data_IF_541951324168
#
_entry.id   IF_541951324168
#
_cell.length_a   1.000
_cell.length_b   1.000
_cell.length_c   1.000
_cell.angle_alpha   90.00
_cell.angle_beta   90.00
_cell.angle_gamma   90.00
#
_symmetry.space_group_name_H-M   'P 1'
#
loop_
_entity.id
_entity.type
_entity.pdbx_description
1 polymer ?
#
# COMPACT_ATOMS: atom_id res chain seq x y z
N UNK A 1 -9.92 4.89 -12.81
CA UNK A 1 -8.54 5.48 -12.98
C UNK A 1 -7.58 4.35 -13.44
N UNK A 2 -6.43 4.99 -13.82
CA UNK A 2 -5.73 4.16 -15.16
C UNK A 2 -4.23 3.78 -13.45
N UNK A 3 -3.78 2.52 -13.77
CA UNK A 3 -2.75 2.36 -12.52
C UNK A 3 -1.59 2.39 -13.74
N UNK A 4 -1.81 2.46 -15.12
CA UNK A 4 -0.15 2.10 -16.19
C UNK A 4 0.10 3.66 -16.48
N UNK A 5 -0.89 4.56 -16.17
CA UNK A 5 -0.18 6.11 -16.96
C UNK A 5 -1.53 6.83 -15.90
N UNK A 6 -0.65 6.77 -14.66
CA UNK A 6 -1.32 7.61 -13.40
C UNK A 6 -1.31 9.21 -13.93
N UNK A 7 -0.53 9.21 -15.03
CA UNK A 7 -0.70 11.09 -15.21
C UNK A 7 -1.76 11.50 -16.06
N UNK A 8 -2.38 10.50 -16.53
CA UNK A 8 -3.65 10.59 -17.55
C UNK A 8 -4.36 10.50 -17.08
N UNK A 9 -4.60 10.19 -15.61
CA UNK A 9 -5.94 10.61 -14.53
C UNK A 9 -5.78 12.05 -14.51
N UNK A 10 -4.79 12.67 -14.31
CA UNK A 10 -4.63 13.88 -13.91
C UNK A 10 -5.87 14.69 -14.45
N UNK A 11 -5.73 16.36 -14.73
CA UNK A 11 -7.51 16.73 -15.08
C UNK A 11 -6.93 17.01 -16.55
N UNK A 12 -6.91 16.02 -17.62
CA UNK A 12 -6.71 15.98 -18.84
C UNK A 12 -8.04 15.66 -19.43
N UNK A 13 -8.82 15.16 -18.71
CA UNK A 13 -9.95 15.11 -19.20
C UNK A 13 -11.16 15.39 -18.69
N UNK A 14 -11.60 17.01 -18.63
CA UNK A 14 -12.41 17.93 -17.93
C UNK A 14 -13.94 17.26 -18.84
N UNK A 15 -13.76 16.53 -20.15
CA UNK A 15 -15.13 16.40 -20.87
C UNK A 15 -15.42 14.90 -20.55
N UNK A 16 -15.06 14.44 -19.53
CA UNK A 16 -15.50 12.93 -19.40
C UNK A 16 -15.84 13.03 -18.61
N UNK A 17 -17.25 12.27 -18.82
CA UNK A 17 -18.78 12.41 -17.61
C UNK A 17 -18.48 10.69 -16.67
N UNK A 18 -17.31 11.10 -15.93
CA UNK A 18 -16.31 10.27 -15.18
C UNK A 18 -16.09 10.81 -13.90
N UNK A 19 -16.42 10.43 -12.97
CA UNK A 19 -15.54 10.46 -11.63
C UNK A 19 -14.10 9.92 -11.61
N UNK A 20 -13.56 10.44 -11.23
CA UNK A 20 -11.85 9.81 -11.14
C UNK A 20 -11.34 10.66 -9.85
N UNK A 21 -10.17 9.48 -8.99
CA UNK A 21 -9.84 9.89 -7.99
C UNK A 21 -8.61 10.28 -7.74
N UNK A 22 -8.46 10.27 -9.14
CA UNK A 22 -6.90 11.40 -9.37
C UNK A 22 -7.12 12.28 -9.44
N UNK A 23 -5.84 13.63 -9.11
CA UNK A 23 -6.29 15.19 -9.39
C UNK A 23 -4.78 15.58 -8.95
N UNK A 24 -4.26 16.53 -9.92
CA UNK A 24 -3.31 17.61 -9.33
C UNK A 24 -3.92 18.36 -8.74
N UNK A 25 -3.01 18.42 -7.66
CA UNK A 25 -3.35 19.81 -7.16
C UNK A 25 -1.51 20.33 -6.68
N UNK A 26 -1.10 21.52 -6.53
CA UNK A 26 0.04 22.16 -5.47
C UNK A 26 -0.59 22.45 -4.19
N UNK A 27 -1.54 22.08 -3.96
CA UNK A 27 -1.82 22.79 -2.71
C UNK A 27 -3.13 21.51 -1.78
N UNK A 28 -2.66 20.38 -0.96
CA UNK A 28 -2.95 19.29 -0.01
C UNK A 28 -3.70 19.77 0.81
N UNK A 29 -4.63 19.19 1.15
CA UNK A 29 -4.94 19.23 2.44
C UNK A 29 -3.91 18.46 3.38
N UNK A 30 -4.21 18.91 4.56
CA UNK A 30 -2.99 18.37 6.10
C UNK A 30 -4.02 16.93 6.22
N UNK A 31 -5.31 17.06 6.67
CA UNK A 31 -5.61 15.87 7.21
C UNK A 31 -5.82 14.67 6.02
N UNK A 32 -6.22 14.85 4.68
CA UNK A 32 -6.09 14.27 3.61
C UNK A 32 -4.65 14.04 3.31
N UNK A 33 -3.75 14.33 3.66
CA UNK A 33 -2.22 14.10 3.36
C UNK A 33 -1.72 13.13 4.89
N UNK A 34 -2.53 12.96 5.81
CA UNK A 34 -2.13 11.88 6.88
C UNK A 34 -2.82 10.92 6.45
N UNK A 35 -3.99 11.13 6.15
CA UNK A 35 -5.43 9.96 5.46
C UNK A 35 -4.03 9.20 4.71
N UNK A 36 -3.24 9.43 3.43
CA UNK A 36 -3.10 9.07 2.64
C UNK A 36 -1.46 8.84 2.92
N UNK A 37 -0.97 8.99 3.71
CA UNK A 37 0.42 8.47 3.80
C UNK A 37 0.97 7.60 5.14
N UNK A 38 0.39 8.38 6.39
CA UNK A 38 0.06 7.62 7.68
C UNK A 38 -0.60 6.47 8.18
N UNK A 39 -2.08 6.81 7.29
CA UNK A 39 -3.12 5.36 7.63
C UNK A 39 -3.06 4.51 6.87
N UNK A 40 -2.76 4.93 5.54
CA UNK A 40 -3.27 4.39 4.06
C UNK A 40 -1.69 3.90 4.02
N UNK A 41 -0.54 4.16 4.18
CA UNK A 41 0.65 4.07 4.06
C UNK A 41 0.85 3.90 2.29
N UNK A 42 0.21 4.79 2.04
CA UNK A 42 0.86 4.67 0.23
C UNK A 42 2.16 5.37 -0.22
N UNK A 43 2.73 4.91 -0.87
CA UNK A 43 4.40 5.07 -1.20
C UNK A 43 4.34 6.76 -2.43
N UNK A 44 5.16 7.77 -1.94
CA UNK A 44 5.37 8.77 -2.86
C UNK A 44 5.71 8.04 -3.92
N UNK A 45 4.77 8.29 -5.68
CA UNK A 45 5.11 8.00 -6.87
C UNK A 45 5.38 9.20 -7.11
N UNK A 46 5.67 10.60 -6.82
CA UNK A 46 6.01 11.44 -7.33
C UNK A 46 6.55 12.41 -6.29
N UNK A 47 7.80 13.03 -6.64
CA UNK A 47 8.81 14.21 -6.10
C UNK A 47 8.10 15.49 -6.56
N UNK A 48 7.53 16.27 -5.04
CA UNK A 48 6.91 17.42 -5.55
C UNK A 48 5.90 17.82 -5.26
N UNK A 49 5.20 17.50 -4.15
CA UNK A 49 4.14 17.97 -3.35
C UNK A 49 2.79 18.06 -4.37
N UNK A 50 2.64 17.06 -5.45
CA UNK A 50 1.80 16.38 -5.89
C UNK A 50 1.31 15.23 -5.41
N UNK A 51 -0.17 15.40 -4.97
CA UNK A 51 -0.98 13.79 -4.41
C UNK A 51 -1.35 13.81 -5.89
N UNK A 52 -0.98 12.43 -6.57
CA UNK A 52 -0.93 11.65 -7.66
C UNK A 52 -1.99 10.66 -6.69
N UNK A 53 -2.80 10.74 -6.72
CA UNK A 53 -4.11 9.82 -6.04
C UNK A 53 -4.11 8.36 -6.00
N UNK A 54 -3.58 7.83 -7.61
CA UNK A 54 -3.60 6.53 -8.63
C UNK A 54 -2.78 5.58 -8.07
N UNK A 55 -2.79 5.07 -6.79
CA UNK A 55 -2.27 3.79 -6.40
C UNK A 55 -2.73 2.49 -6.58
N UNK A 56 -2.03 1.58 -6.74
CA UNK A 56 -2.38 0.13 -6.24
C UNK A 56 -2.78 -0.48 -4.79
N UNK A 57 -2.81 0.77 -3.67
CA UNK A 57 -3.27 0.49 -2.82
C UNK A 57 -4.83 -0.12 -2.75
N UNK A 58 -4.59 -1.00 -1.95
CA UNK A 58 -6.59 -1.68 -2.25
C UNK A 58 -7.48 -1.32 -1.22
N UNK A 59 -6.77 -0.34 0.16
CA UNK A 59 -7.23 0.10 0.76
C UNK A 59 -8.06 1.45 0.46
N UNK A 60 -6.85 2.56 -0.16
CA UNK A 60 -7.06 3.58 -0.86
C UNK A 60 -8.11 3.64 -1.58
N UNK A 61 -8.27 2.49 -2.81
CA UNK A 61 -9.06 2.18 -3.94
C UNK A 61 -10.27 2.11 -3.50
N UNK A 62 -10.62 0.82 -2.42
CA UNK A 62 -11.46 1.07 -1.51
C UNK A 62 -12.46 2.07 -1.03
N UNK A 63 -11.91 3.33 -0.36
CA UNK A 63 -12.28 3.71 0.54
C UNK A 63 -12.81 5.08 -0.48
N UNK A 64 -12.19 5.12 -1.31
CA UNK A 64 -12.76 6.47 -2.51
C UNK A 64 -13.30 5.57 -3.65
N UNK A 65 -14.17 4.84 -3.31
CA UNK A 65 -14.92 4.09 -3.97
C UNK A 65 -14.82 4.12 -6.04
N UNK A 66 -13.15 3.87 -5.92
CA UNK A 66 -12.63 3.21 -7.34
C UNK A 66 -13.23 2.29 -7.60
N UNK A 67 -14.01 1.76 -8.22
CA UNK A 67 -14.79 0.76 -8.74
C UNK A 67 -14.23 0.13 -10.24
N UNK A 68 -13.79 0.91 -10.68
CA UNK A 68 -13.01 0.53 -12.18
C UNK A 68 -11.57 0.75 -12.28
N UNK A 69 -10.83 0.16 -12.63
CA UNK A 69 -8.95 0.28 -12.71
C UNK A 69 -8.65 -0.19 -14.12
N UNK A 70 -7.84 0.48 -14.85
CA UNK A 70 -7.48 -0.32 -15.74
C UNK A 70 -5.84 -0.42 -15.25
N UNK A 71 -5.14 -1.53 -15.48
CA UNK A 71 -3.96 -2.03 -15.02
C UNK A 71 -3.86 -3.08 -15.88
N UNK A 72 -1.91 -3.51 -15.72
CA UNK A 72 -1.37 -4.79 -16.43
C UNK A 72 -2.40 -5.90 -15.69
N UNK A 73 -2.32 -7.07 -16.55
CA UNK A 73 -3.00 -8.42 -16.57
C UNK A 73 -2.19 -8.79 -15.08
N UNK A 74 -0.76 -8.67 -14.80
CA UNK A 74 -0.41 -9.56 -13.61
C UNK A 74 -0.56 -8.28 -12.57
N UNK A 75 -1.21 -7.23 -12.27
CA UNK A 75 -0.85 -6.32 -11.29
C UNK A 75 -2.61 -5.88 -11.24
N UNK A 76 -3.09 -7.29 -11.10
CA UNK A 76 -4.57 -6.33 -10.32
C UNK A 76 -4.50 -6.65 -8.81
N UNK A 77 -4.81 -5.22 -8.39
CA UNK A 77 -5.22 -5.20 -6.74
C UNK A 77 -6.31 -6.44 -6.39
N UNK A 78 -6.08 -6.16 -5.03
CA UNK A 78 -7.07 -7.17 -4.20
C UNK A 78 -8.71 -6.84 -4.27
N UNK A 79 -9.36 -7.72 -4.47
CA UNK A 79 -10.92 -7.52 -4.59
C UNK A 79 -11.28 -6.79 -6.20
N UNK A 80 -10.27 -7.01 -7.34
CA UNK A 80 -10.46 -6.60 -8.15
C UNK A 80 -10.78 -7.33 -9.28
N UNK A 81 -11.62 -7.96 -10.43
CA UNK A 81 -11.83 -9.06 -10.91
C UNK A 81 -11.66 -8.19 -12.59
N UNK A 82 -10.91 -9.09 -13.26
CA UNK A 82 -11.26 -8.55 -14.90
C UNK A 82 -12.33 -8.68 -15.57
N UNK A 83 -12.77 -7.73 -16.36
CA UNK A 83 -13.62 -7.71 -17.24
C UNK A 83 -13.62 -7.75 -18.85
N UNK A 84 -12.31 -7.00 -18.86
CA UNK A 84 -12.19 -6.25 -20.36
C UNK A 84 -10.70 -6.67 -20.49
N UNK A 85 -9.93 -7.49 -21.61
CA UNK A 85 -8.54 -6.90 -21.78
C UNK A 85 -8.10 -6.47 -23.04
N UNK A 86 -7.21 -5.38 -23.10
CA UNK A 86 -7.10 -5.01 -24.19
C UNK A 86 -5.76 -5.77 -24.85
N UNK A 87 -5.70 -5.38 -26.49
CA UNK A 87 -4.33 -5.99 -27.22
C UNK A 87 -3.16 -6.13 -26.53
N UNK A 88 -2.92 -5.17 -25.78
CA UNK A 88 -1.84 -4.29 -25.19
C UNK A 88 -1.25 -5.20 -23.77
N UNK A 89 -1.62 -5.88 -23.09
CA UNK A 89 -1.48 -6.71 -21.78
C UNK A 89 -1.98 -5.66 -20.50
N UNK A 90 -3.10 -5.00 -20.99
CA UNK A 90 -3.63 -4.62 -20.17
C UNK A 90 -5.07 -4.84 -19.64
N UNK A 91 -5.91 -4.60 -19.00
CA UNK A 91 -7.07 -5.31 -18.05
C UNK A 91 -7.64 -3.89 -17.98
N UNK A 92 -9.38 -3.84 -17.87
CA UNK A 92 -10.42 -3.32 -17.04
C UNK A 92 -10.80 -4.05 -16.19
N UNK A 93 -10.43 -3.92 -14.90
CA UNK A 93 -10.95 -4.50 -13.47
C UNK A 93 -12.31 -4.04 -12.97
N UNK A 94 -12.71 -4.92 -12.43
CA UNK A 94 -14.31 -3.70 -11.49
C UNK A 94 -13.89 -4.92 -10.15
N UNK A 95 -14.14 -3.64 -8.77
CA UNK A 95 -14.33 -3.98 -7.56
C UNK A 95 -15.78 -3.77 -7.58
N UNK A 96 -16.57 -4.41 -6.98
CA UNK A 96 -18.01 -4.13 -6.65
C UNK A 96 -18.03 -3.69 -5.17
N UNK A 97 -17.61 -3.98 -4.24
CA UNK A 97 -17.18 -3.53 -3.33
C UNK A 97 -16.47 -2.44 -2.95
N UNK A 98 -16.52 -1.76 -3.73
CA UNK A 98 -16.11 -0.13 -2.83
C UNK A 98 -17.11 0.69 -2.21
N UNK A 99 -16.68 1.20 -1.60
CA UNK A 99 -17.76 2.29 -0.58
C UNK A 99 -18.16 2.96 -1.74
N UNK A 100 -19.71 3.57 -1.62
CA UNK A 100 -19.88 4.40 -2.36
C UNK A 100 -19.74 5.41 -1.90
N UNK A 101 -20.10 6.64 -3.35
CA UNK A 101 -19.83 8.27 -2.64
C UNK A 101 -20.73 9.00 -1.69
N UNK A 102 -21.60 8.00 -1.39
CA UNK A 102 -22.53 7.95 0.16
C UNK A 102 -23.02 7.11 0.46
N UNK A 103 -23.08 6.80 1.96
CA UNK A 103 -23.73 5.70 2.23
C UNK A 103 -23.82 6.18 3.74
N UNK A 104 -24.90 5.22 4.47
CA UNK A 104 -25.47 5.69 5.68
C UNK A 104 -25.01 4.46 6.97
N UNK A 105 -24.29 4.86 7.87
CA UNK A 105 -23.77 3.79 9.03
C UNK A 105 -24.25 4.28 10.26
N UNK A 106 -24.17 3.17 10.98
CA UNK A 106 -24.14 3.12 12.27
C UNK A 106 -22.78 2.52 12.90
N UNK A 107 -22.17 2.31 12.15
CA UNK A 107 -20.29 1.26 11.85
C UNK A 107 -19.48 2.27 12.19
N UNK A 108 -19.59 3.17 13.70
CA UNK A 108 -18.74 4.76 13.82
C UNK A 108 -17.84 3.92 14.60
N UNK A 109 -16.71 4.82 15.03
CA UNK A 109 -15.60 4.83 15.94
C UNK A 109 -15.59 6.27 16.36
N UNK A 110 -15.24 6.88 17.51
CA UNK A 110 -14.81 8.03 17.85
C UNK A 110 -13.03 8.42 17.55
N UNK A 111 -12.67 9.45 17.29
CA UNK A 111 -11.27 9.68 16.73
C UNK A 111 -10.44 9.67 17.60
N UNK A 112 -10.59 10.27 19.11
CA UNK A 112 -10.08 9.69 20.30
C UNK A 112 -9.81 7.95 20.34
N UNK A 113 -10.47 7.39 20.29
CA UNK A 113 -10.43 5.44 20.20
C UNK A 113 -9.68 5.15 19.07
N UNK A 114 -10.02 5.75 17.76
CA UNK A 114 -8.81 5.95 16.62
C UNK A 114 -7.37 6.02 16.68
N UNK A 115 -7.18 7.06 17.30
CA UNK A 115 -6.01 7.90 17.66
C UNK A 115 -5.10 6.87 18.61
N UNK A 116 -6.00 6.19 19.90
CA UNK A 116 -4.97 5.06 20.14
C UNK A 116 -4.88 3.62 19.13
N UNK A 117 -4.76 3.83 18.62
CA UNK A 117 -4.62 2.52 17.45
C UNK A 117 -2.96 2.75 17.28
N UNK A 118 -2.25 1.44 17.04
CA UNK A 118 -1.50 1.81 16.20
C UNK A 118 -1.64 1.96 14.59
N UNK A 119 -0.48 1.75 13.74
CA UNK A 119 -0.62 2.43 12.32
C UNK A 119 -1.17 0.97 11.32
N UNK A 120 -1.14 0.18 11.90
CA UNK A 120 -2.07 -1.38 11.45
C UNK A 120 -3.28 -1.48 12.26
N UNK A 121 -3.49 -1.01 13.46
CA UNK A 121 -5.16 -1.26 13.91
C UNK A 121 -5.69 -0.20 13.20
N UNK A 122 -5.11 0.83 13.46
CA UNK A 122 -6.18 2.12 12.19
C UNK A 122 -6.39 1.60 10.71
N UNK A 123 -5.47 0.68 9.84
CA UNK A 123 -5.68 1.03 8.86
C UNK A 123 -6.82 -0.85 8.54
N UNK A 124 -6.86 -1.39 9.62
CA UNK A 124 -8.35 -1.88 9.97
C UNK A 124 -9.30 -1.41 10.37
N UNK A 125 -9.01 -0.38 11.33
CA UNK A 125 -10.37 0.50 11.72
C UNK A 125 -10.81 1.32 10.80
N UNK A 126 -10.26 1.75 9.74
CA UNK A 126 -10.88 2.64 8.72
C UNK A 126 -11.31 2.09 7.69
N UNK A 127 -11.07 0.57 7.71
CA UNK A 127 -11.57 -0.47 6.24
C UNK A 127 -13.01 -0.53 6.76
N UNK A 128 -13.11 -0.72 8.84
CA UNK A 128 -14.11 -1.32 8.77
C UNK A 128 -15.68 -0.24 9.27
N UNK A 129 -14.71 0.93 9.91
CA UNK A 129 -15.73 1.83 10.62
C UNK A 129 -15.29 3.25 10.20
N UNK A 130 -16.81 4.11 10.16
CA UNK A 130 -16.62 5.32 10.18
C UNK A 130 -16.04 6.00 11.04
N UNK A 131 -14.80 7.18 11.18
CA UNK A 131 -14.26 7.41 12.26
C UNK A 131 -15.51 9.22 12.14
N UNK A 132 -15.56 9.40 13.33
CA UNK A 132 -16.35 10.49 13.77
C UNK A 132 -15.71 11.31 15.16
N UNK A 133 -15.59 12.75 15.08
CA UNK A 133 -15.16 13.22 15.63
C UNK A 133 -16.00 12.93 16.77
N UNK A 134 -15.38 13.47 18.16
CA UNK A 134 -15.78 13.55 19.55
C UNK A 134 -17.13 14.54 19.89
N UNK A 135 -18.18 13.66 20.06
CA UNK A 135 -19.34 14.16 20.56
C UNK A 135 -19.51 14.38 21.71
N UNK A 136 -20.06 15.67 22.94
CA UNK A 136 -20.24 14.98 24.03
C UNK A 136 -21.07 14.05 24.41
N UNK A 137 -21.46 13.75 23.49
CA UNK A 137 -22.94 12.41 23.81
C UNK A 137 -22.28 11.49 23.79
N UNK A 138 -21.54 11.02 23.49
CA UNK A 138 -20.65 9.50 23.39
C UNK A 138 -21.25 8.50 24.50
N UNK A 139 -22.64 8.07 24.01
CA UNK A 139 -23.13 6.97 24.57
C UNK A 139 -22.28 5.68 24.33
N UNK A 140 -22.15 4.29 24.90
CA UNK A 140 -21.66 3.46 24.63
C UNK A 140 -21.62 2.85 22.99
N UNK A 141 -20.48 3.44 22.63
CA UNK A 141 -20.17 2.72 21.26
C UNK A 141 -19.87 1.06 21.90
N UNK A 142 -20.26 -0.08 21.24
CA UNK A 142 -19.18 -1.02 21.35
C UNK A 142 -17.70 -1.07 20.57
N UNK A 143 -17.13 -1.63 22.12
CA UNK A 143 -15.20 -0.67 22.16
C UNK A 143 -14.88 -1.88 20.56
N UNK A 144 -14.63 -1.19 19.44
CA UNK A 144 -13.58 -2.07 18.44
C UNK A 144 -12.37 -2.17 18.70
N UNK A 145 -12.36 -3.82 18.85
CA UNK A 145 -11.14 -4.28 18.70
C UNK A 145 -10.84 -5.18 17.60
N UNK A 146 -9.42 -4.44 17.17
CA UNK A 146 -8.54 -4.66 16.04
C UNK A 146 -8.04 -5.53 16.17
N UNK A 147 -7.51 -6.47 14.85
CA UNK A 147 -6.60 -7.47 14.67
C UNK A 147 -7.10 -8.72 14.58
N UNK A 148 -8.65 -8.74 14.20
CA UNK A 148 -9.73 -9.83 13.47
C UNK A 148 -9.21 -10.18 11.90
N UNK A 149 -8.93 -8.85 11.19
CA UNK A 149 -8.54 -9.06 9.57
C UNK A 149 -7.10 -8.50 9.37
N UNK A 150 -6.62 -7.78 9.78
CA UNK A 150 -5.22 -8.42 9.97
C UNK A 150 -3.87 -8.55 10.71
N UNK A 151 -3.58 -9.70 10.73
CA UNK A 151 -2.53 -10.26 11.81
C UNK A 151 -1.62 -10.27 11.42
N UNK A 152 -0.38 -10.16 12.56
CA UNK A 152 1.05 -10.73 12.27
C UNK A 152 1.09 -11.94 11.71
N UNK A 153 2.22 -12.04 10.72
CA UNK A 153 2.60 -12.93 9.64
C UNK A 153 3.95 -13.01 9.68
N UNK A 154 4.43 -14.38 9.85
CA UNK A 154 6.07 -15.18 9.93
C UNK A 154 5.75 -16.11 8.26
N UNK A 155 6.63 -14.88 7.18
CA UNK A 155 6.37 -15.67 5.69
C UNK A 155 7.98 -16.39 5.83
N UNK A 156 7.60 -17.29 5.30
CA UNK A 156 8.51 -18.16 4.87
C UNK A 156 9.07 -17.75 3.39
N UNK A 157 10.38 -17.70 3.49
CA UNK A 157 10.77 -16.89 2.43
C UNK A 157 11.81 -18.26 1.24
N UNK A 158 11.52 -18.02 -0.01
CA UNK A 158 12.50 -18.28 -0.87
C UNK A 158 12.92 -17.38 -2.02
N UNK A 159 14.68 -17.61 -2.32
CA UNK A 159 14.44 -16.83 -3.18
C UNK A 159 14.76 -17.64 -4.40
N UNK A 160 15.23 -17.03 -5.70
CA UNK A 160 15.01 -17.17 -7.08
C UNK A 160 16.57 -17.54 -7.35
N UNK A 161 17.43 -18.39 -6.96
CA UNK A 161 18.48 -18.22 -7.66
C UNK A 161 19.51 -17.99 -6.15
N UNK A 162 20.46 -17.61 -6.85
CA UNK A 162 21.85 -17.09 -5.60
C UNK A 162 22.21 -15.81 -5.86
N UNK A 163 22.73 -15.39 -4.81
CA UNK A 163 22.18 -13.49 -4.84
C UNK A 163 23.86 -13.64 -5.62
N UNK A 164 23.43 -12.12 -6.51
CA UNK A 164 24.66 -11.98 -7.29
C UNK A 164 25.90 -10.78 -6.33
N UNK A 165 27.02 -11.37 -7.20
CA UNK A 165 28.30 -11.19 -6.42
C UNK A 165 28.30 -9.86 -5.89
N UNK A 166 27.62 -8.86 -6.82
CA UNK A 166 27.64 -7.14 -6.69
C UNK A 166 26.36 -6.85 -5.75
N UNK A 167 25.78 -7.85 -4.90
CA UNK A 167 24.71 -7.47 -3.60
C UNK A 167 25.59 -8.43 -2.35
N UNK A 168 25.44 -7.74 -1.64
CA UNK A 168 26.49 -8.00 -0.13
C UNK A 168 24.75 -7.84 0.73
N UNK A 169 24.52 -9.05 1.45
CA UNK A 169 23.42 -8.85 2.57
C UNK A 169 23.72 -9.86 3.40
N UNK A 170 24.05 -8.93 4.76
CA UNK A 170 24.67 -9.28 6.06
C UNK A 170 23.48 -8.95 7.27
N UNK A 171 22.71 -9.92 7.70
CA UNK A 171 22.26 -9.85 8.71
C UNK A 171 22.96 -10.13 10.22
N UNK A 172 22.49 -9.15 10.88
CA UNK A 172 22.94 -8.74 12.25
C UNK A 172 22.35 -8.35 13.39
N UNK A 173 21.27 -9.34 14.05
CA UNK A 173 20.33 -9.27 14.98
C UNK A 173 18.94 -8.96 13.63
N UNK A 174 18.28 -7.96 14.55
CA UNK A 174 17.08 -8.04 13.84
C UNK A 174 17.59 -6.65 12.51
N UNK A 175 18.69 -6.40 12.57
CA UNK A 175 18.99 -5.70 10.74
C UNK A 175 19.97 -6.35 9.92
N UNK A 176 19.54 -5.80 8.60
CA UNK A 176 20.12 -6.02 7.56
C UNK A 176 20.75 -5.00 6.95
N UNK A 177 22.12 -5.18 7.25
CA UNK A 177 23.44 -4.43 6.09
C UNK A 177 23.71 -4.97 4.71
N UNK A 178 23.01 -3.77 4.04
CA UNK A 178 22.98 -4.34 2.09
C UNK A 178 23.63 -2.71 1.39
N UNK A 179 24.94 -3.93 0.66
CA UNK A 179 25.76 -3.16 -0.19
C UNK A 179 25.34 -3.79 -1.42
N UNK A 180 25.14 -2.90 -2.42
CA UNK A 180 24.69 -3.14 -3.58
C UNK A 180 25.77 -1.99 -4.70
N UNK A 181 26.78 -3.19 -5.68
CA UNK A 181 27.27 -2.15 -5.97
C UNK A 181 26.82 -1.49 -7.72
N UNK A 182 25.78 -1.77 -7.70
CA UNK A 182 24.72 -1.80 -9.11
C UNK A 182 23.36 -2.14 -8.94
N UNK A 183 22.48 -1.24 -9.39
CA UNK A 183 20.77 -1.56 -9.18
C UNK A 183 20.94 -2.82 -10.03
N UNK A 184 19.98 -3.92 -9.20
CA UNK A 184 19.56 -4.94 -9.51
C UNK A 184 18.29 -5.79 -8.94
N UNK A 185 17.91 -6.67 -9.49
CA UNK A 185 16.72 -7.45 -9.08
C UNK A 185 16.60 -8.79 -8.54
N UNK A 186 16.02 -8.75 -7.39
CA UNK A 186 15.82 -10.88 -6.99
C UNK A 186 14.27 -10.62 -6.96
N UNK A 187 14.10 -12.21 -6.85
CA UNK A 187 13.26 -12.45 -7.14
C UNK A 187 13.04 -13.28 -5.79
N UNK A 188 11.83 -13.22 -5.22
CA UNK A 188 10.91 -14.22 -3.81
C UNK A 188 10.14 -14.74 -3.85
N UNK A 189 9.85 -15.52 -3.00
CA UNK A 189 8.77 -16.65 -2.81
C UNK A 189 7.92 -16.04 -1.49
N UNK A 190 7.17 -15.71 -1.48
CA UNK A 190 6.40 -15.71 0.12
C UNK A 190 5.64 -17.00 -0.02
N UNK A 191 5.27 -17.54 1.00
CA UNK A 191 4.49 -18.87 1.06
C UNK A 191 3.57 -18.59 1.69
N UNK A 192 2.28 -19.74 1.90
CA UNK A 192 0.79 -19.76 2.69
C UNK A 192 0.45 -18.26 2.50
N UNK A 193 0.31 -17.73 1.62
CA UNK A 193 -0.44 -16.04 1.68
C UNK A 193 -2.11 -15.73 1.39
N UNK A 194 -2.24 -17.39 0.77
CA UNK A 194 -3.46 -17.45 0.38
C UNK A 194 -4.08 -16.43 -0.24
N UNK A 195 -5.12 -16.95 -1.65
CA UNK A 195 -5.70 -16.30 -2.66
C UNK A 195 -6.34 -15.16 -2.25
N UNK A 196 -6.38 -13.96 -2.71
CA UNK A 196 -6.83 -12.85 -2.41
C UNK A 196 -6.80 -12.02 -1.33
N UNK A 197 -6.20 -12.88 -0.65
CA UNK A 197 -5.57 -11.86 0.87
C UNK A 197 -4.44 -10.70 0.07
N UNK A 198 -4.28 -9.75 1.36
CA UNK A 198 -3.29 -8.58 0.72
C UNK A 198 -2.03 -8.90 1.99
N UNK A 199 -0.54 -9.15 1.17
CA UNK A 199 0.22 -9.28 2.24
C UNK A 199 0.68 -7.73 2.19
N UNK A 200 0.93 -7.26 3.65
CA UNK A 200 1.23 -6.26 4.18
C UNK A 200 2.91 -6.43 4.48
N UNK A 201 4.28 -5.49 3.91
CA UNK A 201 5.67 -5.78 4.33
C UNK A 201 6.16 -4.04 5.09
N UNK A 202 6.36 -3.99 5.84
CA UNK A 202 6.93 -2.85 6.46
C UNK A 202 8.19 -2.87 6.81
N UNK A 203 9.27 -1.85 7.08
CA UNK A 203 10.47 -1.95 7.43
C UNK A 203 11.09 0.03 7.37
N UNK A 204 11.85 -0.46 8.01
CA UNK A 204 12.89 0.91 8.78
C UNK A 204 14.35 1.03 7.60
N UNK A 205 14.39 2.27 6.75
CA UNK A 205 15.93 2.58 5.98
C UNK A 205 16.37 3.40 6.71
N UNK A 206 17.68 3.15 6.87
CA UNK A 206 18.62 3.87 7.23
C UNK A 206 20.16 4.35 6.08
N UNK A 207 20.00 5.20 5.58
CA UNK A 207 20.68 5.62 4.48
C UNK A 207 21.93 5.57 4.84
N UNK A 208 23.31 5.07 4.41
CA UNK A 208 24.50 5.37 4.49
C UNK A 208 25.52 6.19 3.46
N UNK A 209 25.10 6.46 2.33
CA UNK A 209 25.62 7.07 1.39
C UNK A 209 24.60 8.83 1.38
N UNK A 210 24.83 9.68 0.09
CA UNK A 210 24.38 10.62 -0.17
C UNK A 210 23.35 10.49 -0.58
N UNK A 211 23.73 9.41 -2.00
CA UNK A 211 22.79 8.97 -2.75
C UNK A 211 20.74 8.90 -2.92
N UNK A 212 20.14 8.97 -2.81
CA UNK A 212 19.04 8.48 -2.26
C UNK A 212 18.74 6.85 -2.58
N UNK A 213 18.23 6.31 -1.41
CA UNK A 213 17.51 4.71 -1.46
C UNK A 213 16.66 4.55 -2.60
N UNK A 214 16.51 3.95 -2.88
CA UNK A 214 14.97 4.07 -3.82
C UNK A 214 14.99 2.06 -4.02
N UNK A 215 13.66 1.62 -3.17
CA UNK A 215 13.36 0.10 -3.52
C UNK A 215 12.39 0.43 -4.14
N UNK A 216 12.67 -0.83 -5.08
CA UNK A 216 10.78 -1.01 -5.51
C UNK A 216 10.89 -2.13 -5.41
N UNK A 217 9.24 -2.46 -5.18
CA UNK A 217 9.01 -4.32 -4.99
C UNK A 217 7.40 -4.36 -6.04
N UNK A 218 7.68 -5.13 -6.95
CA UNK A 218 6.73 -5.51 -8.19
C UNK A 218 5.90 -3.98 -8.40
N UNK A 219 6.98 -2.97 -8.67
CA UNK A 219 6.42 -1.94 -9.09
C UNK A 219 5.97 -0.29 -8.47
N UNK A 220 6.10 -0.90 -6.86
CA UNK A 220 5.71 -0.34 -5.75
C UNK A 220 6.84 0.47 -5.45
N UNK A 221 7.16 1.77 -5.73
CA UNK A 221 8.46 2.78 -5.00
C UNK A 221 8.20 3.06 -3.85
N UNK A 222 9.01 3.34 -3.07
CA UNK A 222 9.35 3.88 -2.36
C UNK A 222 11.10 4.35 -1.93
N UNK A 223 11.35 5.46 -1.23
CA UNK A 223 12.40 6.68 -1.69
C UNK A 223 12.19 7.17 -0.29
N UNK A 224 13.89 7.21 -0.17
CA UNK A 224 14.92 8.11 1.12
C UNK A 224 16.09 8.43 0.59
N UNK A 225 16.08 10.05 0.94
CA UNK A 225 17.30 10.60 0.40
C UNK A 225 18.49 10.42 1.19
N UNK A 226 19.23 10.52 0.89
CA UNK A 226 20.72 10.49 2.05
C UNK A 226 20.56 11.34 2.45
N UNK A 227 20.65 12.81 2.69
CA UNK A 227 20.40 13.50 3.78
C UNK A 227 19.36 14.16 4.61
N UNK A 228 18.15 13.46 3.95
CA UNK A 228 16.73 13.55 4.99
C UNK A 228 15.77 13.23 4.14
N UNK A 229 14.75 12.22 5.17
CA UNK A 229 13.79 11.49 4.46
C UNK A 229 12.84 12.51 3.84
N UNK A 230 12.55 12.02 2.25
CA UNK A 230 11.65 12.75 1.64
C UNK A 230 9.86 12.27 2.49
N UNK A 231 9.50 13.78 2.59
CA UNK A 231 8.22 14.17 2.59
C UNK A 231 7.32 12.88 2.15
N UNK A 232 5.89 11.85 2.79
CA UNK A 232 5.95 12.19 3.91
C UNK A 232 6.79 11.09 4.79
N UNK A 233 7.70 10.76 4.50
CA UNK A 233 8.48 9.72 5.70
C UNK A 233 9.36 9.70 6.79
N UNK A 234 9.24 10.67 6.83
CA UNK A 234 9.97 11.22 8.20
C UNK A 234 10.74 10.25 8.99
N UNK A 235 9.95 9.43 9.01
CA UNK A 235 10.60 8.01 10.16
C UNK A 235 11.17 6.78 9.36
N UNK A 236 11.66 7.35 8.27
CA UNK A 236 12.04 6.58 7.40
C UNK A 236 11.17 5.18 6.43
N UNK A 237 10.09 5.09 7.84
CA UNK A 237 9.55 3.99 7.19
C UNK A 237 9.46 3.67 5.09
N UNK A 238 9.64 2.18 4.97
CA UNK A 238 8.66 1.67 3.44
C UNK A 238 7.81 0.82 3.90
N UNK A 239 6.57 0.96 3.36
CA UNK A 239 5.62 0.46 3.09
C UNK A 239 5.22 -0.03 1.82
N UNK A 240 4.64 -1.37 1.58
CA UNK A 240 4.34 -2.14 0.49
C UNK A 240 3.10 -2.76 0.84
N UNK A 241 2.06 -3.17 -0.35
CA UNK A 241 0.98 -3.86 -0.08
C UNK A 241 0.55 -4.67 -1.44
N UNK A 242 0.77 -5.90 -1.66
CA UNK A 242 0.70 -6.90 -2.62
C UNK A 242 -0.30 -8.00 -2.37
N UNK A 243 -1.09 -7.78 -3.28
CA UNK A 243 -2.52 -8.57 -3.46
C UNK A 243 -1.45 -10.25 -3.55
N UNK A 244 -2.38 -11.14 -2.92
CA UNK A 244 -2.07 -12.12 -2.98
C UNK A 244 -2.83 -13.05 -3.99
N UNK A 245 -2.74 -13.06 -5.62
CA UNK A 245 -3.64 -13.59 -6.48
C UNK A 245 -3.01 -15.05 -6.97
N UNK A 246 -1.91 -15.45 -6.67
CA UNK A 246 -1.47 -16.66 -6.80
C UNK A 246 -2.19 -18.22 -6.44
N UNK A 247 -3.20 -18.93 -7.07
CA UNK A 247 -3.87 -20.13 -6.78
C UNK A 247 -2.82 -20.98 -5.82
N UNK A 248 -1.57 -21.01 -6.06
CA UNK A 248 -0.24 -21.30 -5.61
C UNK A 248 -0.18 -21.97 -4.14
N UNK A 249 -0.74 -20.38 -3.72
CA UNK A 249 -0.44 -19.71 -2.34
C UNK A 249 0.73 -19.36 -2.23
N UNK A 250 1.37 -19.22 -3.13
CA UNK A 250 2.90 -18.04 -3.11
C UNK A 250 2.73 -16.72 -4.01
N UNK A 251 3.36 -15.83 -3.15
CA UNK A 251 3.11 -14.32 -3.31
C UNK A 251 4.54 -14.25 -4.34
N UNK A 252 4.82 -13.69 -5.04
CA UNK A 252 6.19 -13.62 -5.90
C UNK A 252 6.53 -12.32 -5.65
N UNK A 253 7.69 -12.05 -5.20
CA UNK A 253 7.80 -10.33 -4.78
C UNK A 253 9.25 -10.24 -5.96
N UNK A 254 9.26 -9.40 -6.51
CA UNK A 254 10.58 -8.56 -7.52
C UNK A 254 11.21 -7.20 -6.91
N UNK A 255 12.06 -7.57 -6.17
CA UNK A 255 13.17 -6.54 -5.28
C UNK A 255 14.07 -6.36 -6.19
N UNK A 256 13.93 -4.87 -6.69
CA UNK A 256 14.89 -4.19 -7.39
C UNK A 256 15.45 -2.90 -6.00
N UNK A 257 17.00 -3.36 -5.91
CA UNK A 257 17.53 -2.68 -4.84
C UNK A 257 18.32 -1.59 -6.04
N UNK A 258 18.42 -0.33 -5.25
CA UNK A 258 19.26 0.36 -5.71
C UNK A 258 20.96 0.33 -5.69
N UNK A 259 21.86 1.21 -6.39
CA UNK A 259 23.02 0.95 -6.26
C UNK A 259 23.27 1.50 -4.49
N UNK A 260 24.44 1.43 -3.61
CA UNK A 260 24.41 2.24 -2.29
C UNK A 260 24.83 1.21 -1.18
N UNK A 261 24.63 1.63 -0.02
CA UNK A 261 24.96 1.81 1.07
C UNK A 261 23.75 1.68 2.11
N UNK A 262 23.11 0.73 2.65
CA UNK A 262 21.89 0.78 3.56
C UNK A 262 21.83 0.09 4.90
N UNK A 263 21.21 0.24 5.89
CA UNK A 263 20.47 -0.49 6.20
C UNK A 263 19.09 -0.70 6.28
N UNK A 264 18.43 -2.04 6.08
CA UNK A 264 17.22 -2.19 6.93
C UNK A 264 16.94 -3.04 7.67
N UNK A 265 15.80 -2.78 9.01
CA UNK A 265 15.40 -2.73 10.27
C UNK A 265 14.10 -2.97 10.32
N UNK A 266 13.29 -3.24 11.35
CA UNK A 266 11.98 -3.38 11.88
C UNK A 266 11.04 -4.22 11.07
N UNK A 267 11.73 -5.24 9.78
CA UNK A 267 10.60 -5.82 9.47
C UNK A 267 9.64 -5.95 9.78
N UNK A 268 8.36 -5.62 8.93
CA UNK A 268 7.02 -6.56 9.87
C UNK A 268 6.39 -7.11 8.63
N UNK A 269 5.58 -7.92 8.91
CA UNK A 269 4.99 -8.92 8.08
C UNK A 269 3.64 -8.89 8.36
N UNK A 270 2.85 -8.40 8.17
CA UNK A 270 1.26 -8.67 8.39
C UNK A 270 -0.05 -9.30 7.23
N UNK A 271 -0.88 -10.26 7.32
CA UNK A 271 -1.51 -10.61 6.62
C UNK A 271 -3.36 -9.77 6.47
N UNK A 272 -3.75 -9.34 5.55
CA UNK A 272 -4.91 -9.06 5.58
C UNK A 272 -5.84 -9.51 4.83
N UNK A 273 -6.74 -10.20 5.46
CA UNK A 273 -7.95 -11.36 4.98
C UNK A 273 -8.55 -10.54 3.95
N UNK A 274 -9.10 -11.16 2.75
CA UNK A 274 -9.51 -10.21 1.49
C UNK A 274 -10.98 -10.21 1.90
N UNK A 275 -11.57 -10.54 2.90
CA UNK A 275 -13.28 -10.32 3.32
C UNK A 275 -12.91 -8.87 4.50
N UNK A 276 -11.98 -8.52 4.49
CA UNK A 276 -11.88 -7.11 5.05
C UNK A 276 -12.88 -5.54 4.70
N UNK A 277 -13.12 -5.82 3.10
CA UNK A 277 -14.11 -4.87 2.59
C UNK A 277 -15.23 -5.91 2.02
N UNK A 278 -15.75 -6.70 2.72
CA UNK A 278 -17.19 -6.97 2.14
C UNK A 278 -17.78 -6.21 3.50
N UNK A 279 -18.83 -5.98 2.59
CA UNK A 279 -20.18 -5.39 3.49
C UNK A 279 -20.36 -6.04 4.66
N UNK A 280 -21.05 -5.73 5.77
CA UNK A 280 -21.47 -6.39 7.00
C UNK A 280 -22.64 -6.67 6.87
N UNK A 281 -23.73 -6.07 5.47
CA UNK A 281 -25.28 -6.20 5.46
C UNK A 281 -25.16 -7.34 4.62
N UNK A 282 -24.95 -8.16 4.46
CA UNK A 282 -24.96 -9.46 3.50
C UNK A 282 -25.07 -10.26 4.70
#
# INVERSE_FOLDING_TARGET
DSLTEPLANGNRAPEAKITRSSMYSSVTNSAYSDLYYDVLNTPIRINNRIALLTSDNPFMLHLLGVRYIETEKDHIPAGYTPLYSSAKDTVVAENKNVLPNVYFTSDTISEKEFDRFNQIEQLEAISRKTIIEDTSTDTDSDVYLPGKFITPFAPKLSADGKLPDSLTIKKTADKYDIISKCQQSLTFYVENTGFGNILLLSFQVDNKTIDPVVIDINNIRNKLSGLFAPYPNGNNMFHYQFSADSDSGMTKLKVTFPKGHFTVSNVQWHLCNKHIFDDKNT
#
